data_IF_429733045283
#
_entry.id   IF_429733045283
#
_cell.length_a   1.000
_cell.length_b   1.000
_cell.length_c   1.000
_cell.angle_alpha   90.00
_cell.angle_beta   90.00
_cell.angle_gamma   90.00
#
_symmetry.space_group_name_H-M   'P 1'
#
loop_
_entity.id
_entity.type
_entity.pdbx_description
1 polymer ?
#
# COMPACT_ATOMS: atom_id res chain seq x y z
N UNK A 1 11.28 -0.18 10.05
CA UNK A 1 10.94 -1.57 9.01
C UNK A 1 11.24 -1.40 7.84
N UNK A 2 11.46 0.08 7.01
CA UNK A 2 11.57 -0.05 5.42
C UNK A 2 13.08 -0.19 5.49
N UNK A 3 13.75 0.08 6.55
CA UNK A 3 15.19 -0.11 6.45
C UNK A 3 15.95 -2.08 5.86
N UNK A 4 15.05 -3.02 6.83
CA UNK A 4 15.71 -4.18 6.30
C UNK A 4 14.78 -5.09 5.27
N UNK A 5 14.11 -4.31 3.94
CA UNK A 5 13.27 -4.89 3.04
C UNK A 5 14.29 -5.07 2.24
N UNK A 6 14.73 -6.10 1.49
CA UNK A 6 15.44 -5.74 0.30
C UNK A 6 14.97 -5.84 -0.65
N UNK A 7 13.55 -6.12 -1.14
CA UNK A 7 12.81 -6.11 -2.38
C UNK A 7 13.70 -7.80 -3.77
N UNK A 8 14.26 -8.25 -3.12
CA UNK A 8 15.11 -9.35 -3.68
C UNK A 8 14.35 -10.44 -4.86
N UNK A 9 13.15 -10.81 -3.79
CA UNK A 9 11.76 -11.22 -5.16
C UNK A 9 10.53 -10.74 -4.49
N UNK A 10 9.55 -11.14 -5.00
CA UNK A 10 8.07 -11.22 -4.94
C UNK A 10 8.33 -11.85 -3.14
N UNK A 11 7.27 -11.46 -2.57
CA UNK A 11 6.95 -12.28 -1.32
C UNK A 11 5.96 -13.59 -1.60
N UNK A 12 5.09 -13.49 -2.86
CA UNK A 12 4.26 -14.48 -3.35
C UNK A 12 4.98 -15.03 -4.22
N UNK A 13 5.43 -15.94 -4.34
CA UNK A 13 6.44 -16.74 -5.70
C UNK A 13 5.47 -18.25 -6.06
N UNK A 14 6.46 -18.77 -6.69
CA UNK A 14 5.41 -20.39 -7.24
C UNK A 14 4.49 -21.23 -6.10
N UNK A 15 3.34 -21.12 -6.40
CA UNK A 15 2.85 -22.80 -5.26
C UNK A 15 3.27 -24.27 -5.73
N UNK A 16 3.13 -24.65 -4.83
CA UNK A 16 3.42 -26.35 -4.55
C UNK A 16 4.73 -26.21 -5.03
N UNK A 17 5.97 -25.15 -4.23
CA UNK A 17 7.37 -26.07 -4.70
C UNK A 17 7.58 -25.80 -3.26
N UNK A 18 8.58 -26.74 -3.03
CA UNK A 18 9.47 -26.77 -1.40
C UNK A 18 10.49 -25.46 -1.71
N UNK A 19 10.13 -24.28 -1.74
CA UNK A 19 10.88 -23.44 -1.26
C UNK A 19 10.42 -21.78 -0.25
N UNK A 20 11.37 -21.26 0.49
CA UNK A 20 11.80 -20.84 1.59
C UNK A 20 11.22 -19.25 0.51
N UNK A 21 10.52 -19.06 0.89
CA UNK A 21 9.30 -17.30 0.19
C UNK A 21 10.94 -16.50 0.49
N UNK A 22 10.35 -15.04 0.28
CA UNK A 22 11.59 -13.70 0.94
C UNK A 22 11.55 -13.82 2.04
N UNK A 23 12.57 -13.80 2.84
CA UNK A 23 12.76 -12.96 4.42
C UNK A 23 11.76 -11.60 4.23
N UNK A 24 11.42 -10.47 3.62
CA UNK A 24 10.56 -9.78 3.57
C UNK A 24 8.98 -9.81 3.90
N UNK A 25 8.55 -11.38 3.48
CA UNK A 25 7.59 -11.18 4.13
C UNK A 25 7.29 -10.79 5.31
N UNK A 26 8.24 -10.79 6.15
CA UNK A 26 7.52 -10.25 7.74
C UNK A 26 7.63 -8.45 7.67
N UNK A 27 8.87 -8.06 7.03
CA UNK A 27 9.09 -6.16 7.05
C UNK A 27 7.96 -5.68 5.77
N UNK A 28 8.21 -6.41 4.77
CA UNK A 28 7.26 -5.43 3.86
C UNK A 28 5.89 -6.10 3.99
N UNK A 29 5.58 -7.32 4.29
CA UNK A 29 3.94 -7.53 4.91
C UNK A 29 3.67 -7.18 5.91
N UNK A 30 4.35 -6.58 7.32
CA UNK A 30 3.99 -5.59 8.22
C UNK A 30 3.76 -3.97 7.66
N UNK A 31 4.36 -3.93 6.97
CA UNK A 31 4.50 -2.26 6.01
C UNK A 31 3.16 -2.52 5.17
N UNK A 32 2.65 -3.23 4.49
CA UNK A 32 1.36 -3.71 3.36
C UNK A 32 0.45 -3.79 4.29
N UNK A 33 0.20 -4.32 5.68
CA UNK A 33 -0.59 -4.24 6.66
C UNK A 33 -0.71 -2.81 7.15
N UNK A 34 0.04 -2.05 7.51
CA UNK A 34 -0.56 -0.64 7.77
C UNK A 34 -0.89 -0.10 6.71
N UNK A 35 -0.28 -0.14 5.51
CA UNK A 35 -0.94 0.66 4.70
C UNK A 35 -2.62 0.28 4.41
N UNK A 36 -2.79 -0.87 4.79
CA UNK A 36 -4.36 -0.90 4.13
C UNK A 36 -4.94 -0.61 5.86
N UNK A 37 -4.63 -0.62 6.79
CA UNK A 37 -4.71 0.34 7.83
C UNK A 37 -4.88 1.83 7.82
N UNK A 38 -4.15 2.49 7.50
CA UNK A 38 -4.41 3.64 6.81
C UNK A 38 -4.72 3.66 5.98
N UNK A 39 -5.18 3.00 5.11
CA UNK A 39 -6.80 3.59 4.06
C UNK A 39 -7.58 2.88 4.63
N UNK A 40 -8.09 2.47 5.19
CA UNK A 40 -8.77 2.07 5.76
C UNK A 40 -9.66 2.98 6.67
N UNK A 41 -8.52 3.62 7.86
CA UNK A 41 -8.92 5.01 8.61
C UNK A 41 -9.60 4.41 10.02
N UNK A 42 -10.06 3.50 10.12
CA UNK A 42 -10.70 2.71 11.45
C UNK A 42 -10.04 1.34 11.93
N UNK A 43 -9.66 1.76 12.77
CA UNK A 43 -8.61 0.89 13.86
C UNK A 43 -9.49 -0.61 13.99
N UNK A 44 -11.11 0.18 14.28
CA UNK A 44 -11.75 -1.17 15.42
C UNK A 44 -12.23 -1.69 14.10
N UNK A 45 -12.51 -1.21 12.58
CA UNK A 45 -12.87 -2.44 11.71
C UNK A 45 -11.52 -2.93 11.15
N UNK A 46 -10.51 -2.10 10.79
CA UNK A 46 -9.03 -3.29 11.00
C UNK A 46 -9.11 -4.30 11.74
N UNK A 47 -8.92 -3.86 12.89
CA UNK A 47 -9.17 -5.20 14.05
C UNK A 47 -10.21 -6.09 14.18
N UNK A 48 -11.05 -5.78 13.45
CA UNK A 48 -12.45 -7.14 13.02
C UNK A 48 -12.12 -7.86 11.91
N UNK A 49 -11.44 -7.32 11.08
CA UNK A 49 -10.94 -7.55 9.74
C UNK A 49 -9.88 -9.16 10.03
N UNK A 50 -8.92 -8.68 11.07
CA UNK A 50 -7.81 -9.75 11.49
C UNK A 50 -8.24 -10.85 12.64
N UNK A 51 -9.21 -10.87 13.11
CA UNK A 51 -9.99 -11.31 13.62
C UNK A 51 -11.04 -12.07 13.18
N UNK A 52 -11.51 -11.44 12.35
CA UNK A 52 -12.43 -12.66 11.52
C UNK A 52 -11.43 -13.67 10.27
N UNK A 53 -10.55 -13.21 9.91
CA UNK A 53 -9.61 -13.88 9.06
C UNK A 53 -8.94 -14.97 10.15
N UNK A 54 -9.27 -14.79 11.25
CA UNK A 54 -8.40 -15.85 12.39
C UNK A 54 -9.91 -17.00 12.65
N UNK A 55 -11.14 -16.46 12.50
CA UNK A 55 -12.41 -17.16 12.55
C UNK A 55 -12.50 -17.43 11.51
N UNK A 56 -12.94 -17.06 10.35
CA UNK A 56 -13.74 -17.28 9.10
C UNK A 56 -12.85 -19.07 8.39
N UNK A 57 -11.33 -18.39 8.62
CA UNK A 57 -10.65 -19.54 7.61
C UNK A 57 -9.68 -20.07 8.65
N UNK A 58 -10.36 -20.73 9.95
CA UNK A 58 -9.78 -21.26 10.81
C UNK A 58 -10.15 -22.85 10.68
N UNK A 59 -8.63 -23.63 10.71
CA UNK A 59 -9.29 -24.92 10.26
C UNK A 59 -9.21 -25.47 8.78
N UNK A 60 -9.03 -24.34 7.68
CA UNK A 60 -9.02 -24.45 6.72
C UNK A 60 -7.93 -24.43 5.76
N UNK A 61 -7.79 -24.76 4.54
CA UNK A 61 -6.13 -24.61 3.83
C UNK A 61 -7.00 -23.04 2.77
N UNK A 62 -6.33 -22.22 2.78
CA UNK A 62 -6.69 -20.96 2.00
C UNK A 62 -5.14 -20.81 0.84
N UNK A 63 -6.15 -19.98 -0.20
CA UNK A 63 -4.59 -19.32 -0.90
C UNK A 63 -4.51 -18.09 -0.67
N UNK A 64 -3.51 -17.21 -0.94
CA UNK A 64 -3.16 -15.70 -0.87
C UNK A 64 -4.27 -14.87 -1.53
N UNK A 65 -5.00 -15.31 -2.81
CA UNK A 65 -6.03 -14.71 -3.01
C UNK A 65 -7.51 -14.79 -2.28
N UNK A 66 -7.51 -15.55 -1.38
CA UNK A 66 -8.75 -16.07 -0.69
C UNK A 66 -8.98 -15.15 0.40
N UNK A 67 -7.42 -14.71 0.96
CA UNK A 67 -7.31 -13.94 2.21
C UNK A 67 -7.22 -12.07 1.15
N UNK A 68 -6.90 -12.25 0.42
CA UNK A 68 -6.65 -10.57 -0.10
C UNK A 68 -8.14 -9.82 -0.61
N UNK A 69 -9.19 -11.19 -1.12
CA UNK A 69 -10.48 -10.57 -1.24
C UNK A 69 -10.97 -10.81 -0.33
N UNK A 70 -10.67 -11.35 1.02
CA UNK A 70 -11.57 -11.21 2.05
C UNK A 70 -11.03 -10.30 2.88
N UNK A 71 -10.15 -9.36 2.98
CA UNK A 71 -9.80 -8.41 3.51
C UNK A 71 -10.55 -6.68 2.63
N UNK A 72 -10.15 -7.01 1.40
CA UNK A 72 -10.65 -6.11 0.39
C UNK A 72 -12.28 -5.90 0.92
N UNK A 73 -13.40 -7.01 0.88
CA UNK A 73 -14.79 -7.07 0.83
C UNK A 73 -15.11 -6.53 2.17
N UNK A 74 -14.65 -6.60 3.62
CA UNK A 74 -14.39 -6.35 4.53
C UNK A 74 -14.23 -4.85 4.90
N UNK A 75 -12.96 -4.61 4.17
CA UNK A 75 -12.68 -3.30 3.87
C UNK A 75 -13.28 -2.33 3.56
N UNK A 76 -14.50 -2.58 2.16
CA UNK A 76 -15.37 -1.73 1.45
C UNK A 76 -14.46 -1.19 0.13
N UNK A 77 -12.76 -1.91 0.19
CA UNK A 77 -12.33 -1.11 -0.46
C UNK A 77 -11.35 -1.86 -1.83
N UNK A 78 -11.22 -1.77 -2.98
CA UNK A 78 -10.57 -2.37 -4.08
C UNK A 78 -8.84 -1.99 -4.06
N UNK A 79 -8.50 -3.24 -3.46
CA UNK A 79 -6.92 -3.96 -2.87
C UNK A 79 -6.03 -4.10 -3.73
N UNK A 80 -6.78 -5.12 -4.94
CA UNK A 80 -5.81 -5.53 -6.11
C UNK A 80 -4.99 -5.00 -6.81
N UNK A 81 -4.71 -3.61 -6.82
CA UNK A 81 -3.18 -3.15 -7.75
C UNK A 81 -2.37 -3.20 -6.02
N UNK A 82 -3.20 -3.05 -4.85
CA UNK A 82 -2.61 -3.04 -3.75
C UNK A 82 -1.47 -4.02 -3.64
N UNK A 83 -2.19 -4.87 -3.84
CA UNK A 83 -1.86 -6.33 -3.05
C UNK A 83 -0.36 -6.87 -4.50
N UNK A 84 -0.88 -6.86 -5.57
CA UNK A 84 -0.21 -6.99 -6.78
C UNK A 84 1.17 -6.28 -6.79
N UNK A 85 1.33 -5.10 -6.45
CA UNK A 85 2.24 -3.93 -6.11
C UNK A 85 3.07 -4.76 -5.33
N UNK A 86 2.48 -4.92 -3.88
CA UNK A 86 3.48 -5.08 -2.69
C UNK A 86 4.16 -6.86 -2.55
N UNK A 87 2.54 -7.35 -3.38
CA UNK A 87 2.67 -8.99 -2.62
C UNK A 87 3.61 -9.24 -3.96
N UNK A 88 3.83 -9.05 -5.14
CA UNK A 88 4.03 -9.84 -6.36
C UNK A 88 5.14 -8.88 -7.18
N UNK A 89 5.44 -7.92 -6.78
CA UNK A 89 6.34 -7.09 -7.65
C UNK A 89 6.88 -6.66 -6.72
N UNK A 90 8.61 -6.64 -6.88
CA UNK A 90 9.97 -6.35 -6.50
C UNK A 90 10.34 -4.33 -6.37
N UNK A 91 9.33 -3.50 -7.32
CA UNK A 91 9.22 -2.23 -7.42
C UNK A 91 9.05 -1.66 -6.26
N UNK A 92 9.34 -0.66 -5.81
CA UNK A 92 8.95 0.45 -4.81
C UNK A 92 8.14 1.57 -6.02
N UNK A 93 7.59 1.64 -5.04
CA UNK A 93 6.85 3.01 -5.76
C UNK A 93 7.08 4.26 -5.25
N UNK A 94 7.41 5.02 -6.41
CA UNK A 94 8.00 6.58 -6.09
C UNK A 94 6.85 7.65 -6.12
N UNK A 95 6.58 8.15 -5.14
CA UNK A 95 5.62 9.23 -5.39
C UNK A 95 6.63 10.14 -5.61
N UNK A 96 5.98 10.84 -6.51
CA UNK A 96 6.62 12.39 -7.35
C UNK A 96 5.82 13.67 -7.18
N UNK A 97 6.07 14.45 -6.90
CA UNK A 97 5.11 15.77 -6.46
C UNK A 97 5.97 16.88 -6.95
N UNK A 98 5.03 17.76 -7.23
CA UNK A 98 5.69 19.26 -8.00
C UNK A 98 4.68 20.23 -7.47
N UNK A 99 4.97 21.29 -7.07
CA UNK A 99 4.93 22.86 -6.31
C UNK A 99 4.69 23.74 -7.39
N UNK A 100 3.50 24.65 -7.69
CA UNK A 100 3.60 25.44 -8.40
C UNK A 100 2.62 26.85 -7.76
N UNK A 101 2.84 27.44 -7.70
CA UNK A 101 1.56 28.70 -7.51
C UNK A 101 0.97 28.47 -6.37
N UNK A 102 1.34 27.64 -5.09
CA UNK A 102 -0.12 27.27 -3.58
C UNK A 102 -0.61 26.41 -4.49
N UNK A 103 -0.47 25.95 -5.71
CA UNK A 103 -0.93 24.07 -5.79
C UNK A 103 0.24 23.08 -5.65
N UNK A 104 -0.34 21.67 -5.62
CA UNK A 104 0.78 20.58 -5.83
C UNK A 104 -0.02 19.51 -6.33
N UNK A 105 0.99 19.21 -7.24
CA UNK A 105 0.20 17.46 -7.59
C UNK A 105 1.53 16.52 -7.73
N UNK A 106 0.74 15.59 -7.86
CA UNK A 106 1.23 14.39 -7.19
C UNK A 106 0.95 13.42 -8.76
N UNK A 107 1.97 12.17 -8.53
CA UNK A 107 1.75 11.01 -8.96
C UNK A 107 2.77 9.83 -8.76
N UNK A 108 2.22 8.80 -8.77
CA UNK A 108 3.31 7.33 -9.15
C UNK A 108 3.90 7.09 -9.89
N UNK A 109 5.72 6.74 -10.25
CA UNK A 109 6.19 6.06 -10.77
C UNK A 109 6.74 4.74 -9.87
N UNK A 110 7.20 4.48 -11.05
CA UNK A 110 7.85 2.62 -11.13
C UNK A 110 7.25 2.26 -9.95
N UNK A 111 6.33 2.12 -10.59
CA UNK A 111 5.12 0.73 -9.97
C UNK A 111 4.38 0.15 -10.90
N UNK A 112 3.49 -1.12 -10.50
CA UNK A 112 2.97 -1.95 -11.61
C UNK A 112 1.87 -0.88 -12.69
N UNK A 113 1.56 -1.56 -13.64
CA UNK A 113 0.92 -0.90 -14.61
C UNK A 113 -0.55 -0.43 -14.01
N UNK A 114 -0.87 0.75 -14.26
CA UNK A 114 -2.42 1.56 -13.91
C UNK A 114 -2.40 1.60 -12.50
N UNK A 115 -1.58 1.65 -11.47
CA UNK A 115 -1.18 1.39 -9.99
C UNK A 115 -1.97 2.73 -9.83
N UNK A 116 -3.24 2.87 -8.55
CA UNK A 116 -3.52 3.59 -7.80
C UNK A 116 -3.47 3.40 -6.65
N UNK A 117 -3.93 4.07 -5.85
CA UNK A 117 -3.67 4.32 -4.16
C UNK A 117 -4.53 5.45 -3.46
N UNK A 118 -5.17 5.22 -2.64
CA UNK A 118 -5.49 5.96 -2.00
C UNK A 118 -4.90 6.35 -0.76
N UNK A 119 -4.53 7.71 -0.61
CA UNK A 119 -3.45 8.54 -0.21
C UNK A 119 -3.89 9.21 1.25
N UNK A 120 -4.14 8.99 2.45
CA UNK A 120 -4.58 10.13 3.38
C UNK A 120 -3.12 11.57 4.14
N UNK A 121 -3.68 12.78 3.22
CA UNK A 121 -2.84 13.64 3.37
C UNK A 121 -3.63 14.75 3.93
N UNK A 122 -2.95 14.97 5.48
CA UNK A 122 -3.44 15.77 6.21
C UNK A 122 -4.89 15.44 6.62
N UNK A 123 -6.06 16.33 6.19
CA UNK A 123 -7.36 15.83 6.46
C UNK A 123 -8.09 15.14 5.06
N UNK A 124 -7.31 15.10 4.19
CA UNK A 124 -8.37 14.99 2.72
C UNK A 124 -7.62 12.93 2.41
N UNK A 125 -8.41 12.75 1.41
CA UNK A 125 -7.98 11.39 1.41
C UNK A 125 -8.07 12.00 -0.44
N UNK A 126 -6.49 11.37 -0.89
CA UNK A 126 -6.65 11.29 -2.52
C UNK A 126 -6.29 10.13 -2.93
N UNK A 127 -7.29 10.07 -4.06
CA UNK A 127 -6.20 8.76 -5.13
C UNK A 127 -5.24 8.92 -6.39
N UNK A 128 -4.21 9.09 -5.38
CA UNK A 128 -3.24 8.98 -6.72
C UNK A 128 -3.24 8.01 -7.54
N UNK A 129 -2.59 8.19 -8.77
CA UNK A 129 -2.22 7.37 -9.70
C UNK A 129 -0.71 7.58 -10.71
N UNK A 130 -0.73 6.78 -11.46
CA UNK A 130 0.30 7.14 -12.66
C UNK A 130 0.13 8.60 -12.99
N UNK A 131 -1.22 8.91 -13.62
CA UNK A 131 -1.29 10.09 -13.53
C UNK A 131 -1.27 11.54 -12.82
N UNK A 132 -0.76 12.77 -13.19
CA UNK A 132 -0.78 13.84 -12.72
C UNK A 132 -2.14 14.14 -11.70
N UNK A 133 -2.36 14.25 -10.53
CA UNK A 133 -3.46 14.43 -9.27
C UNK A 133 -3.19 15.64 -9.25
N UNK A 134 -3.66 17.18 -9.01
CA UNK A 134 -3.45 17.93 -8.73
C UNK A 134 -4.05 18.23 -7.15
N UNK A 135 -4.03 19.51 -6.19
CA UNK A 135 -4.43 19.70 -5.55
C UNK A 135 -4.26 21.51 -5.01
N UNK A 136 -4.91 21.94 -4.25
CA UNK A 136 -4.84 23.11 -3.37
C UNK A 136 -3.54 22.56 -2.48
N UNK A 137 -2.95 23.23 -2.33
CA UNK A 137 -2.20 22.95 -0.74
C UNK A 137 -2.77 23.95 0.35
N UNK A 138 -2.96 23.59 1.24
CA UNK A 138 -3.23 24.73 2.63
C UNK A 138 -2.20 24.86 3.88
N UNK A 139 -2.49 25.44 4.77
CA UNK A 139 -1.27 25.91 6.08
C UNK A 139 -0.85 24.18 6.15
N UNK A 140 -1.58 23.14 6.70
CA UNK A 140 -1.39 21.86 7.11
C UNK A 140 -1.03 21.02 6.59
N UNK A 141 -0.50 21.15 4.88
CA UNK A 141 -1.02 20.28 3.80
C UNK A 141 0.97 20.36 2.89
N UNK A 142 1.80 19.49 4.18
CA UNK A 142 3.21 19.08 4.44
C UNK A 142 3.56 18.17 3.64
N UNK A 143 4.09 18.01 2.14
CA UNK A 143 4.69 16.86 1.57
C UNK A 143 4.70 15.46 2.29
N UNK A 144 6.32 16.13 3.19
CA UNK A 144 7.11 15.51 3.95
C UNK A 144 6.33 14.33 4.78
N UNK A 145 5.13 15.51 5.22
CA UNK A 145 4.15 14.36 6.54
C UNK A 145 3.66 12.87 5.36
N UNK A 146 3.64 12.49 4.18
CA UNK A 146 3.35 11.18 3.46
C UNK A 146 4.62 10.72 3.45
N UNK A 147 5.34 10.61 4.05
CA UNK A 147 6.78 9.36 3.93
C UNK A 147 6.31 8.60 5.28
N UNK A 148 6.05 8.99 6.51
CA UNK A 148 5.87 8.16 7.23
C UNK A 148 5.05 7.04 7.86
N UNK A 149 4.25 6.92 6.79
CA UNK A 149 2.82 5.58 6.77
C UNK A 149 3.13 5.06 5.73
N UNK A 150 3.90 4.89 4.50
CA UNK A 150 3.69 4.57 3.77
C UNK A 150 4.76 3.93 3.05
N UNK A 151 5.32 2.25 2.60
CA UNK A 151 6.25 1.97 1.52
C UNK A 151 6.37 2.37 0.23
N UNK A 152 6.89 3.73 0.22
CA UNK A 152 7.22 4.36 -0.87
C UNK A 152 8.35 5.24 -0.68
N UNK A 153 8.84 5.45 -1.93
CA UNK A 153 10.14 6.64 -2.05
C UNK A 153 9.15 8.22 -2.80
N UNK A 154 9.11 8.90 -1.48
CA UNK A 154 9.26 10.53 -1.98
C UNK A 154 9.96 11.05 -2.70
N UNK A 155 9.26 12.38 -4.20
CA UNK A 155 10.81 12.62 -4.97
C UNK A 155 9.88 14.11 -4.94
N UNK A 156 10.55 14.89 -4.90
CA UNK A 156 10.00 16.39 -5.27
C UNK A 156 10.74 16.40 -6.84
N UNK A 157 10.44 16.68 -7.88
CA UNK A 157 10.78 17.48 -9.02
C UNK A 157 10.44 18.94 -9.14
N UNK A 158 11.32 19.78 -9.92
CA UNK A 158 11.68 20.64 -10.56
C UNK A 158 10.64 21.05 -11.67
#
# INVERSE_FOLDING_TARGET
VRKNIRNDKPLIGDYGVNQEGSGDMYNKGAGLLHHIREMIGNDSLFRSILIGLNTDFRHSTVDSRQVEQYIAKKAQLDLSLIFDQYLRSTTIPVLEYQLDQGKIRFRFRNCIDNFKMPVRWGQRQLTLSTQWTETSMDESSDPLSLDGNYYWTLRRID
#
